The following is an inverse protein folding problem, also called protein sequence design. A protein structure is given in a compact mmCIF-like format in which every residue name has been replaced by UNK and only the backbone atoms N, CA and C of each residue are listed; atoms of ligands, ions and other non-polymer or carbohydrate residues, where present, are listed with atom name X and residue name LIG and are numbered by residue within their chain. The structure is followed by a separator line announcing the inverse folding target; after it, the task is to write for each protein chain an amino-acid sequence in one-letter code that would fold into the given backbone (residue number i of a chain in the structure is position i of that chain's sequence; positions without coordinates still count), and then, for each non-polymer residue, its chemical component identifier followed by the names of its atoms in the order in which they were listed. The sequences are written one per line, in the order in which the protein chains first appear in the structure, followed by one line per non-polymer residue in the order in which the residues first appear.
data_IF_092798354023
#
_entry.id   IF_092798354023
#
_cell.length_a   1.000
_cell.length_b   1.000
_cell.length_c   1.000
_cell.angle_alpha   90.00
_cell.angle_beta   90.00
_cell.angle_gamma   90.00
#
_symmetry.space_group_name_H-M   'P 1'
#
loop_
_entity.id
_entity.type
_entity.pdbx_description
1 polymer ?
#
# COMPACT_ATOMS: atom_id res chain seq x y z
N UNK A 1 5.95 32.10 16.39
CA UNK A 1 4.91 31.87 16.45
C UNK A 1 4.73 30.30 17.59
N UNK A 2 4.38 30.08 18.79
CA UNK A 2 4.37 29.38 19.44
C UNK A 2 2.98 28.42 19.47
N UNK A 3 2.61 27.35 19.09
CA UNK A 3 1.85 26.63 19.17
C UNK A 3 1.35 25.46 20.52
N UNK A 4 0.67 26.08 21.47
CA UNK A 4 1.06 25.29 22.88
C UNK A 4 -0.29 24.01 22.37
N UNK A 5 0.21 23.04 22.74
CA UNK A 5 -0.53 21.71 22.51
C UNK A 5 -1.18 21.68 23.92
N UNK A 6 -2.62 21.55 24.18
CA UNK A 6 -4.03 21.71 24.98
C UNK A 6 -3.66 19.90 25.46
N UNK A 7 -2.71 18.96 26.44
CA UNK A 7 -2.99 17.93 26.51
C UNK A 7 -4.39 17.95 27.61
N UNK A 8 -5.06 17.31 26.96
CA UNK A 8 -6.45 17.00 27.99
C UNK A 8 -6.58 15.59 28.76
N UNK A 9 -6.83 15.73 29.79
CA UNK A 9 -6.44 14.80 31.17
C UNK A 9 -8.09 14.28 31.35
N UNK A 10 -7.75 13.08 31.12
CA UNK A 10 -9.31 11.91 31.13
C UNK A 10 -8.76 11.17 32.52
N UNK A 11 -9.85 11.81 33.47
CA UNK A 11 -10.03 11.47 35.19
C UNK A 11 -11.32 10.10 35.12
N UNK A 12 -11.10 8.94 35.10
CA UNK A 12 -12.61 8.39 35.15
C UNK A 12 -12.06 7.74 37.23
N UNK A 13 -12.55 8.19 37.62
CA UNK A 13 -12.77 8.35 39.17
C UNK A 13 -14.10 7.30 39.49
N UNK A 14 -13.99 5.99 39.67
CA UNK A 14 -15.16 5.03 39.93
C UNK A 14 -14.72 4.61 41.12
N UNK A 15 -15.16 5.51 42.18
CA UNK A 15 -15.59 5.47 43.42
C UNK A 15 -16.79 3.97 44.16
N UNK A 16 -15.74 2.68 44.42
CA UNK A 16 -16.57 1.84 45.01
C UNK A 16 -17.21 1.97 46.43
N UNK A 17 -18.23 2.44 46.81
CA UNK A 17 -18.81 2.36 47.74
C UNK A 17 -19.42 1.08 48.48
N UNK A 18 -18.06 0.42 49.39
CA UNK A 18 -18.68 -0.87 50.21
C UNK A 18 -19.56 -0.45 51.35
N UNK A 19 -20.76 -0.72 51.38
CA UNK A 19 -21.85 -0.24 52.93
C UNK A 19 -21.73 -1.30 54.06
N UNK A 20 -21.08 -1.86 54.28
CA UNK A 20 -21.01 -3.20 55.68
C UNK A 20 -21.92 -2.93 56.42
N UNK A 21 -23.43 -3.17 56.39
CA UNK A 21 -23.93 -3.24 57.83
C UNK A 21 -23.74 -4.49 58.55
N UNK A 22 -23.27 -4.21 59.38
CA UNK A 22 -22.79 -5.12 61.19
C UNK A 22 -24.40 -5.43 61.96
N UNK A 23 -25.22 -6.50 61.52
CA UNK A 23 -26.27 -6.81 62.13
C UNK A 23 -25.81 -8.12 62.91
N UNK A 24 -25.83 -8.31 64.41
CA UNK A 24 -25.53 -9.41 64.95
C UNK A 24 -26.43 -10.85 65.07
N UNK A 25 -25.90 -12.06 64.96
CA UNK A 25 -26.07 -13.17 64.66
C UNK A 25 -27.39 -13.67 65.30
N UNK A 26 -28.31 -14.52 64.51
CA UNK A 26 -28.96 -15.83 64.67
C UNK A 26 -28.44 -16.62 63.55
N UNK A 27 -27.69 -18.08 63.91
CA UNK A 27 -27.22 -18.96 63.31
C UNK A 27 -28.52 -19.86 62.99
N UNK A 28 -28.92 -20.36 62.30
CA UNK A 28 -29.76 -21.46 61.12
C UNK A 28 -29.57 -21.73 59.61
N UNK A 29 -29.28 -23.00 59.60
CA UNK A 29 -28.68 -23.09 58.12
C UNK A 29 -29.62 -23.07 57.38
N UNK A 30 -28.96 -21.81 56.22
CA UNK A 30 -28.70 -21.80 54.87
C UNK A 30 -27.54 -20.99 54.57
N UNK A 31 -27.10 -21.60 53.74
CA UNK A 31 -25.79 -20.88 53.06
C UNK A 31 -26.29 -19.99 51.73
N UNK A 32 -27.03 -19.28 52.28
CA UNK A 32 -27.64 -17.76 51.34
C UNK A 32 -26.45 -17.54 51.12
N UNK A 33 -25.46 -17.46 50.33
CA UNK A 33 -25.03 -16.59 49.43
C UNK A 33 -25.38 -15.21 49.68
N UNK A 34 -25.16 -14.34 50.39
CA UNK A 34 -25.86 -13.02 50.69
C UNK A 34 -25.39 -12.01 49.52
N UNK A 35 -25.95 -12.38 48.11
CA UNK A 35 -26.06 -11.38 46.74
C UNK A 35 -26.10 -10.39 47.36
N UNK A 36 -24.38 -10.19 47.57
CA UNK A 36 -24.33 -8.26 47.63
C UNK A 36 -24.75 -7.43 46.34
N UNK A 37 -25.28 -6.99 46.13
CA UNK A 37 -25.71 -5.93 44.84
C UNK A 37 -25.21 -4.60 44.75
N UNK A 38 -24.83 -4.26 43.31
CA UNK A 38 -24.75 -3.34 43.65
C UNK A 38 -25.46 -1.86 43.33
N UNK A 39 -25.12 -1.22 43.57
CA UNK A 39 -26.19 0.28 43.50
C UNK A 39 -25.97 1.18 42.68
N UNK A 40 -25.90 1.67 41.55
CA UNK A 40 -26.27 2.46 40.63
C UNK A 40 -27.40 4.09 41.17
N UNK A 41 -26.40 5.08 41.97
CA UNK A 41 -27.32 6.57 42.06
C UNK A 41 -26.81 7.51 41.37
N UNK A 42 -27.59 7.83 40.23
CA UNK A 42 -27.75 9.31 39.30
C UNK A 42 -28.09 10.30 39.94
N UNK A 43 -27.35 11.36 40.68
CA UNK A 43 -28.02 12.63 41.35
C UNK A 43 -27.11 13.74 40.96
N UNK A 44 -28.53 14.87 40.84
CA UNK A 44 -27.24 15.97 39.76
C UNK A 44 -26.62 17.13 41.37
N UNK A 45 -25.48 17.56 41.33
CA UNK A 45 -25.67 18.54 42.08
C UNK A 45 -24.88 19.66 41.18
N UNK A 46 -25.53 21.12 42.11
CA UNK A 46 -24.47 21.80 41.89
C UNK A 46 -23.36 22.72 42.44
N UNK A 47 -23.22 22.07 43.41
CA UNK A 47 -21.52 22.42 43.87
C UNK A 47 -20.50 22.28 42.86
N UNK A 48 -19.49 22.97 42.68
CA UNK A 48 -18.52 22.80 42.07
C UNK A 48 -17.01 22.43 43.13
N UNK A 49 -17.60 22.52 44.52
CA UNK A 49 -16.50 21.89 45.51
C UNK A 49 -17.18 20.25 45.23
N UNK A 50 -15.71 19.51 46.34
CA UNK A 50 -15.75 18.21 45.89
C UNK A 50 -16.34 18.22 47.03
N UNK A 51 -16.35 18.59 48.38
CA UNK A 51 -17.33 18.16 49.50
C UNK A 51 -18.64 18.41 49.39
N UNK A 52 -19.43 19.59 48.80
CA UNK A 52 -20.69 19.77 47.95
C UNK A 52 -20.87 18.72 47.27
N UNK A 53 -20.35 18.53 46.56
CA UNK A 53 -20.51 17.02 45.35
C UNK A 53 -21.06 15.33 46.45
N UNK A 54 -19.85 15.31 47.86
CA UNK A 54 -19.91 14.28 48.74
C UNK A 54 -21.28 14.68 49.12
N UNK A 55 -21.82 15.70 49.80
CA UNK A 55 -22.91 16.06 50.44
C UNK A 55 -24.09 15.40 49.72
N UNK A 56 -24.13 16.63 48.24
CA UNK A 56 -25.81 16.15 47.55
C UNK A 56 -25.66 15.04 47.15
N UNK A 57 -24.54 14.18 46.91
CA UNK A 57 -24.58 12.61 46.85
C UNK A 57 -25.52 11.88 47.60
N UNK A 58 -24.76 12.15 49.22
CA UNK A 58 -25.50 11.53 50.50
C UNK A 58 -26.86 11.84 50.85
N UNK A 59 -26.94 13.02 50.36
CA UNK A 59 -28.46 13.46 50.68
C UNK A 59 -29.34 13.32 49.55
N UNK A 60 -28.79 13.16 47.77
CA UNK A 60 -29.71 12.42 47.07
C UNK A 60 -29.90 10.74 47.62
N UNK A 61 -28.89 10.18 47.85
CA UNK A 61 -29.26 8.66 48.06
C UNK A 61 -30.11 8.46 48.98
N UNK A 62 -29.67 9.46 49.88
CA UNK A 62 -31.05 9.54 51.44
C UNK A 62 -32.59 9.56 51.02
N UNK A 63 -32.60 10.37 49.87
CA UNK A 63 -33.99 10.75 49.16
C UNK A 63 -34.30 9.41 48.86
N UNK A 64 -33.58 9.03 47.47
CA UNK A 64 -34.18 8.15 46.73
C UNK A 64 -34.06 7.04 47.82
N UNK A 65 -33.46 6.42 48.88
CA UNK A 65 -34.10 5.63 49.79
C UNK A 65 -35.30 5.55 50.64
N UNK A 66 -36.09 6.97 50.72
CA UNK A 66 -37.14 7.51 51.41
C UNK A 66 -37.78 7.73 50.61
N UNK A 67 -37.95 8.43 49.07
CA UNK A 67 -38.79 8.84 48.27
C UNK A 67 -38.75 8.10 46.83
N UNK A 68 -37.56 7.75 46.42
CA UNK A 68 -38.00 7.30 44.80
C UNK A 68 -38.04 5.76 45.28
N UNK A 69 -38.26 4.67 44.42
CA UNK A 69 -38.54 3.63 43.91
C UNK A 69 -37.27 3.19 43.21
N UNK A 70 -36.58 1.79 43.81
CA UNK A 70 -35.43 1.59 43.63
C UNK A 70 -35.76 0.11 42.78
N UNK A 71 -35.18 -0.13 41.48
CA UNK A 71 -35.61 -0.98 40.62
C UNK A 71 -34.59 -2.08 40.77
N UNK A 72 -35.02 -3.51 40.89
CA UNK A 72 -33.82 -4.38 41.33
C UNK A 72 -33.84 -5.20 39.78
N UNK A 73 -32.85 -4.83 38.69
CA UNK A 73 -32.86 -5.06 37.79
C UNK A 73 -31.47 -6.42 37.67
N UNK A 74 -32.08 -7.53 37.12
CA UNK A 74 -30.73 -8.41 37.00
C UNK A 74 -30.20 -8.52 35.38
N UNK A 75 -28.98 -8.26 35.23
CA UNK A 75 -28.34 -8.07 33.91
C UNK A 75 -27.09 -8.83 33.42
N UNK A 76 -27.08 -9.95 32.73
CA UNK A 76 -26.20 -10.47 32.45
C UNK A 76 -25.60 -11.64 33.77
N UNK A 77 -26.86 -11.98 34.71
CA UNK A 77 -26.29 -12.72 36.15
C UNK A 77 -25.52 -11.65 36.72
N UNK A 78 -26.17 -10.32 36.77
CA UNK A 78 -25.31 -9.84 38.06
C UNK A 78 -26.75 -8.43 38.29
N UNK A 79 -26.98 -8.65 39.62
CA UNK A 79 -28.47 -7.90 39.81
C UNK A 79 -28.09 -6.32 40.78
N UNK A 80 -28.60 -5.22 39.66
CA UNK A 80 -28.50 -3.83 39.88
C UNK A 80 -29.43 -3.16 40.19
N UNK A 81 -29.18 -2.80 41.19
CA UNK A 81 -30.27 -1.58 42.40
C UNK A 81 -30.04 -0.18 41.67
N UNK A 82 -30.42 0.70 40.49
CA UNK A 82 -30.31 1.52 39.98
C UNK A 82 -32.03 2.68 40.53
N UNK A 83 -31.36 3.14 40.84
CA UNK A 83 -32.62 4.78 40.94
C UNK A 83 -33.29 4.74 39.40
N UNK A 84 -34.62 5.17 39.23
CA UNK A 84 -35.00 5.88 38.29
C UNK A 84 -33.96 6.39 36.99
N UNK A 85 -33.11 7.37 36.93
CA UNK A 85 -32.22 8.03 36.55
C UNK A 85 -31.08 7.24 36.34
N UNK A 86 -30.82 6.03 37.01
CA UNK A 86 -29.95 5.01 36.84
C UNK A 86 -29.71 4.03 36.15
N UNK A 87 -31.32 3.99 35.94
CA UNK A 87 -31.83 2.38 34.83
C UNK A 87 -31.30 1.97 34.13
N UNK A 88 -30.98 3.60 33.05
CA UNK A 88 -30.45 3.42 32.01
C UNK A 88 -28.86 3.21 31.88
N UNK A 89 -27.92 3.62 32.84
CA UNK A 89 -26.39 3.10 33.21
C UNK A 89 -26.68 1.66 33.63
N UNK A 90 -27.64 1.17 34.27
CA UNK A 90 -27.19 -0.18 35.00
C UNK A 90 -27.00 -0.82 33.38
N UNK A 91 -26.10 -1.44 33.31
CA UNK A 91 -25.63 -2.81 32.17
C UNK A 91 -24.88 -2.21 31.05
N UNK A 92 -23.79 -0.70 31.22
CA UNK A 92 -23.27 -0.16 30.53
C UNK A 92 -21.96 -0.90 30.41
N UNK A 93 -21.57 -1.03 31.79
CA UNK A 93 -20.39 -2.06 31.96
C UNK A 93 -20.64 -3.57 30.81
N UNK A 94 -21.63 -4.07 30.98
CA UNK A 94 -21.72 -5.29 30.33
C UNK A 94 -21.85 -4.89 28.63
N UNK A 95 -22.54 -4.03 27.89
CA UNK A 95 -22.42 -3.87 27.05
C UNK A 95 -21.39 -2.84 26.29
N UNK A 96 -20.08 -2.64 27.23
CA UNK A 96 -19.10 -2.22 27.32
C UNK A 96 -17.86 -3.24 26.43
N UNK A 97 -18.09 -4.39 27.80
CA UNK A 97 -17.23 -5.60 27.41
C UNK A 97 -17.74 -6.30 26.16
N UNK A 98 -19.20 -6.54 26.18
CA UNK A 98 -19.91 -7.09 24.59
C UNK A 98 -19.54 -6.36 23.04
N UNK A 99 -19.12 -5.37 23.49
CA UNK A 99 -18.41 -4.07 22.38
C UNK A 99 -16.83 -4.06 22.29
N UNK A 100 -16.36 -4.59 23.34
CA UNK A 100 -15.19 -4.50 23.36
C UNK A 100 -14.72 -5.85 23.04
N UNK A 101 -15.01 -6.62 23.16
CA UNK A 101 -15.05 -8.16 22.54
C UNK A 101 -15.31 -8.52 20.85
N UNK A 102 -16.17 -7.69 20.92
CA UNK A 102 -16.79 -7.64 19.09
C UNK A 102 -15.65 -6.68 18.31
N UNK A 103 -15.26 -5.78 19.48
CA UNK A 103 -14.10 -5.13 18.29
C UNK A 103 -12.86 -5.50 18.16
N UNK A 104 -12.30 -6.64 19.18
CA UNK A 104 -10.79 -7.43 19.17
C UNK A 104 -11.13 -8.61 18.29
N UNK A 105 -12.56 -9.28 17.86
CA UNK A 105 -12.74 -10.35 16.83
C UNK A 105 -13.20 -9.31 15.67
N UNK A 106 -13.82 -8.16 15.38
CA UNK A 106 -13.41 -7.38 14.02
C UNK A 106 -11.69 -7.31 13.52
N UNK A 107 -11.03 -6.98 14.78
CA UNK A 107 -9.97 -6.29 14.46
C UNK A 107 -9.18 -7.52 14.33
N UNK A 108 -9.17 -8.73 14.53
CA UNK A 108 -8.71 -10.24 13.88
C UNK A 108 -8.87 -11.18 13.04
N UNK A 109 -10.18 -10.51 12.69
CA UNK A 109 -10.68 -10.62 10.90
C UNK A 109 -10.06 -9.79 9.65
N UNK A 110 -9.79 -8.44 10.76
CA UNK A 110 -9.15 -7.68 9.54
C UNK A 110 -7.57 -7.91 9.13
N UNK A 111 -6.70 -8.68 10.43
CA UNK A 111 -6.07 -8.83 10.81
C UNK A 111 -5.65 -10.29 9.26
N UNK A 112 -6.69 -11.43 9.61
CA UNK A 112 -6.35 -12.28 8.74
C UNK A 112 -6.66 -11.83 7.16
N UNK A 113 -7.82 -11.47 6.78
CA UNK A 113 -8.36 -10.57 5.62
C UNK A 113 -7.00 -10.02 4.45
N UNK A 114 -6.54 -9.56 5.64
CA UNK A 114 -4.70 -8.82 4.98
C UNK A 114 -3.89 -9.58 5.26
N UNK A 115 -3.57 -10.50 5.36
CA UNK A 115 -2.78 -11.50 5.15
C UNK A 115 -3.15 -12.45 4.26
N UNK A 116 -4.50 -12.68 4.01
CA UNK A 116 -5.05 -13.89 2.87
C UNK A 116 -4.71 -12.28 1.36
N UNK A 117 -5.27 -11.41 1.71
CA UNK A 117 -4.76 -10.43 0.74
C UNK A 117 -3.95 -10.73 -0.28
N UNK A 118 -2.36 -9.88 0.97
CA UNK A 118 -1.27 -10.24 0.43
C UNK A 118 -0.89 -11.54 -0.42
N UNK A 119 -1.08 -12.81 0.63
CA UNK A 119 -0.94 -13.72 -0.17
C UNK A 119 -1.77 -14.41 -1.31
N UNK A 120 -2.64 -13.79 -2.22
CA UNK A 120 -3.39 -13.89 -3.15
C UNK A 120 -2.59 -12.96 -4.20
N UNK A 121 -2.72 -11.57 -3.74
CA UNK A 121 -1.40 -10.48 -4.15
C UNK A 121 -0.03 -11.35 -5.39
N UNK A 122 0.33 -12.12 -3.85
CA UNK A 122 1.56 -13.08 -4.51
C UNK A 122 1.39 -13.99 -5.34
N UNK A 123 0.11 -14.50 -5.11
CA UNK A 123 0.17 -15.94 -5.84
C UNK A 123 -0.19 -15.43 -7.57
N UNK A 124 -1.15 -14.07 -7.59
CA UNK A 124 -1.65 -13.73 -8.68
C UNK A 124 -0.29 -12.82 -9.38
N UNK A 125 0.42 -12.51 -9.14
CA UNK A 125 2.08 -11.87 -9.25
C UNK A 125 2.91 -12.96 -9.78
N UNK A 126 2.90 -14.10 -8.95
CA UNK A 126 3.58 -15.29 -9.60
C UNK A 126 3.45 -15.54 -11.29
N UNK A 127 1.65 -15.81 -10.58
CA UNK A 127 1.71 -16.66 -11.95
C UNK A 127 1.25 -15.36 -13.34
N UNK A 128 1.27 -14.32 -13.23
CA UNK A 128 1.55 -13.27 -14.60
C UNK A 128 2.96 -13.51 -14.94
N UNK A 129 3.68 -13.47 -13.92
CA UNK A 129 5.37 -13.74 -14.30
C UNK A 129 6.18 -14.57 -14.99
N UNK A 130 5.25 -16.34 -14.78
CA UNK A 130 5.11 -17.32 -15.45
C UNK A 130 4.90 -16.82 -16.63
N UNK A 131 3.60 -16.38 -16.43
CA UNK A 131 2.76 -16.52 -18.43
C UNK A 131 3.52 -15.63 -19.10
N UNK A 132 4.04 -14.32 -18.38
CA UNK A 132 4.89 -13.21 -19.43
C UNK A 132 6.18 -14.23 -19.64
N UNK A 133 6.97 -14.97 -19.09
CA UNK A 133 8.12 -16.26 -19.31
C UNK A 133 7.70 -16.94 -20.21
N UNK A 134 6.33 -17.14 -20.19
CA UNK A 134 6.37 -17.96 -21.04
C UNK A 134 5.82 -17.30 -22.63
N UNK A 135 5.11 -16.13 -22.48
CA UNK A 135 5.14 -15.69 -23.62
C UNK A 135 6.07 -14.98 -24.54
N UNK A 136 5.85 -16.14 -26.12
CA UNK A 136 7.35 -16.41 -26.66
C UNK A 136 7.19 -14.49 -27.51
N UNK A 137 6.04 -14.20 -27.59
CA UNK A 137 5.71 -12.57 -27.97
C UNK A 137 6.81 -11.45 -27.20
N UNK A 138 6.57 -11.82 -25.78
CA UNK A 138 6.89 -10.84 -24.16
C UNK A 138 8.31 -11.17 -24.89
N UNK A 139 9.20 -12.38 -24.90
CA UNK A 139 10.14 -12.45 -25.05
C UNK A 139 11.22 -12.10 -25.94
N UNK A 140 10.09 -11.72 -27.43
CA UNK A 140 11.15 -11.24 -28.02
C UNK A 140 11.04 -9.70 -28.47
N UNK A 141 9.61 -9.02 -27.55
CA UNK A 141 10.33 -7.62 -27.51
C UNK A 141 11.87 -7.23 -26.38
N UNK A 142 11.74 -8.05 -25.74
CA UNK A 142 12.64 -8.00 -24.85
C UNK A 142 14.16 -8.17 -25.59
N UNK A 143 14.46 -9.11 -26.30
CA UNK A 143 15.51 -9.34 -27.20
C UNK A 143 15.63 -8.07 -27.97
N UNK A 144 14.63 -7.93 -28.49
CA UNK A 144 14.84 -6.60 -29.43
C UNK A 144 15.47 -5.48 -28.09
N UNK A 145 15.01 -5.00 -27.39
CA UNK A 145 15.18 -3.73 -26.32
C UNK A 145 16.82 -4.20 -26.08
N UNK A 146 17.36 -5.52 -25.77
CA UNK A 146 18.97 -5.53 -25.45
C UNK A 146 19.82 -5.42 -26.86
N UNK A 147 19.20 -5.97 -28.24
CA UNK A 147 19.65 -5.58 -28.80
C UNK A 147 19.93 -4.27 -29.57
N UNK A 148 18.88 -3.77 -29.42
CA UNK A 148 18.52 -2.01 -29.73
C UNK A 148 19.60 -1.64 -28.89
N UNK A 149 19.89 -1.18 -27.38
CA UNK A 149 20.83 -0.58 -26.53
C UNK A 149 22.26 -1.38 -26.84
N UNK A 150 22.56 -2.26 -27.43
CA UNK A 150 23.80 -2.64 -27.74
C UNK A 150 24.09 -2.26 -28.92
N UNK A 151 23.43 -1.88 -30.04
CA UNK A 151 23.82 -1.48 -31.78
C UNK A 151 23.33 0.19 -30.91
N UNK A 152 22.63 0.75 -30.30
CA UNK A 152 22.66 2.51 -30.15
C UNK A 152 23.50 2.90 -29.09
N UNK A 153 23.90 1.94 -27.71
CA UNK A 153 24.59 2.35 -26.96
C UNK A 153 25.91 2.02 -26.75
N UNK A 154 26.29 0.88 -27.13
CA UNK A 154 27.66 0.26 -27.00
C UNK A 154 27.91 0.32 -29.17
N UNK A 155 27.55 0.93 -30.05
CA UNK A 155 27.89 1.24 -31.19
C UNK A 155 28.33 -0.52 -31.81
N UNK A 156 27.76 -1.48 -30.95
CA UNK A 156 28.15 -3.10 -31.21
C UNK A 156 26.88 -3.66 -32.52
N UNK A 157 27.04 -3.12 -33.73
CA UNK A 157 26.40 -3.96 -35.05
C UNK A 157 26.31 -5.49 -35.01
N UNK A 158 25.47 -6.38 -34.55
CA UNK A 158 25.55 -7.17 -35.10
C UNK A 158 24.08 -8.30 -35.99
N UNK A 159 24.64 -8.99 -37.01
CA UNK A 159 23.48 -9.22 -37.92
C UNK A 159 21.96 -9.83 -37.38
N UNK A 160 22.32 -10.52 -36.40
CA UNK A 160 20.57 -10.67 -35.18
C UNK A 160 20.36 -10.08 -34.85
N UNK A 161 20.78 -9.20 -34.31
CA UNK A 161 20.80 -7.98 -34.04
C UNK A 161 19.53 -6.81 -34.69
N UNK A 162 20.51 -6.67 -35.82
CA UNK A 162 19.57 -6.26 -36.99
C UNK A 162 18.47 -7.05 -37.34
N UNK A 163 18.31 -8.23 -37.47
CA UNK A 163 17.01 -8.76 -38.03
C UNK A 163 16.07 -8.46 -36.84
N UNK A 164 16.62 -9.02 -35.56
CA UNK A 164 15.46 -8.48 -34.65
C UNK A 164 14.92 -7.15 -34.10
N UNK A 165 15.83 -6.43 -34.62
CA UNK A 165 15.31 -4.82 -34.92
C UNK A 165 14.11 -4.42 -36.22
N UNK A 166 14.77 -5.27 -36.92
CA UNK A 166 13.85 -5.17 -38.39
C UNK A 166 12.46 -5.70 -38.33
N UNK A 167 12.16 -6.77 -37.50
CA UNK A 167 10.89 -7.48 -37.65
C UNK A 167 9.79 -6.78 -36.26
N UNK A 168 10.55 -5.94 -35.60
CA UNK A 168 9.41 -5.20 -34.82
C UNK A 168 8.74 -3.65 -34.89
N UNK A 169 7.77 -3.54 -34.52
CA UNK A 169 7.04 -2.04 -34.43
C UNK A 169 7.07 -2.07 -33.01
N UNK A 170 7.23 -2.82 -32.34
CA UNK A 170 6.59 -2.36 -30.89
C UNK A 170 8.19 -2.41 -30.03
N UNK A 171 8.14 -0.99 -29.26
CA UNK A 171 9.15 -0.48 -27.88
C UNK A 171 8.57 -1.16 -26.86
N UNK A 172 9.91 -1.82 -26.23
CA UNK A 172 9.73 -2.17 -24.76
C UNK A 172 9.97 -0.47 -24.39
N UNK A 173 9.43 -0.52 -22.89
CA UNK A 173 9.44 0.41 -21.81
C UNK A 173 10.38 0.29 -20.92
N UNK A 174 11.61 0.50 -21.27
CA UNK A 174 12.54 0.45 -19.71
C UNK A 174 12.85 -1.14 -19.75
N UNK A 175 13.76 -1.29 -18.55
CA UNK A 175 14.44 -2.50 -18.14
C UNK A 175 13.40 -3.99 -17.60
N UNK A 176 13.67 -4.71 -17.62
CA UNK A 176 13.24 -6.30 -16.81
C UNK A 176 14.07 -6.65 -16.52
N UNK A 177 14.83 -6.95 -15.76
CA UNK A 177 16.16 -7.81 -15.58
C UNK A 177 16.24 -8.90 -15.04
N UNK A 178 14.64 -9.61 -14.65
CA UNK A 178 14.55 -10.77 -14.30
C UNK A 178 14.20 -11.57 -15.62
N UNK A 179 13.34 -10.93 -16.60
CA UNK A 179 13.33 -11.44 -17.60
C UNK A 179 14.08 -11.00 -19.01
N UNK A 180 14.63 -10.41 -18.58
CA UNK A 180 16.00 -10.39 -19.87
C UNK A 180 17.37 -11.00 -19.34
N UNK A 181 17.24 -11.51 -17.66
CA UNK A 181 18.33 -12.45 -17.44
C UNK A 181 17.93 -14.28 -17.87
N UNK A 182 16.44 -14.34 -18.26
CA UNK A 182 16.03 -15.78 -18.61
C UNK A 182 16.55 -15.87 -20.25
N UNK A 183 16.77 -14.66 -21.29
CA UNK A 183 17.23 -15.06 -22.58
C UNK A 183 18.68 -15.18 -22.27
N UNK A 184 19.46 -15.59 -21.39
CA UNK A 184 21.04 -16.22 -21.29
C UNK A 184 20.81 -17.44 -20.80
N UNK A 185 19.94 -17.91 -20.06
CA UNK A 185 19.75 -18.83 -18.75
C UNK A 185 19.16 -20.09 -19.70
N UNK A 186 18.28 -19.97 -20.26
CA UNK A 186 16.91 -21.47 -21.06
C UNK A 186 17.82 -21.85 -22.18
N UNK A 187 18.44 -23.03 -21.93
CA UNK A 187 18.98 -23.88 -23.17
C UNK A 187 17.70 -24.79 -24.18
N UNK A 188 17.62 -23.98 -25.57
CA UNK A 188 16.64 -24.08 -26.37
C UNK A 188 15.16 -23.58 -26.15
N UNK A 189 15.29 -22.62 -25.67
CA UNK A 189 14.62 -21.01 -25.79
C UNK A 189 14.37 -20.64 -27.15
N UNK A 190 13.49 -19.81 -27.26
CA UNK A 190 12.99 -19.04 -28.88
C UNK A 190 14.23 -17.97 -28.45
N UNK A 191 14.66 -17.63 -28.13
CA UNK A 191 15.89 -17.04 -28.14
C UNK A 191 16.84 -17.17 -26.84
N UNK A 192 18.21 -17.51 -27.07
CA UNK A 192 19.28 -17.51 -26.82
C UNK A 192 20.05 -16.69 -26.53
N UNK A 193 20.08 -15.74 -26.12
CA UNK A 193 21.72 -14.68 -26.05
C UNK A 193 22.89 -15.00 -25.69
N UNK A 194 23.88 -14.36 -25.99
CA UNK A 194 25.54 -15.76 -26.10
C UNK A 194 26.33 -14.06 -25.44
N UNK A 195 26.12 -12.48 -25.46
CA UNK A 195 26.57 -11.79 -25.45
C UNK A 195 26.44 -11.23 -23.76
N UNK A 196 26.62 -12.01 -22.79
CA UNK A 196 26.84 -11.93 -21.41
C UNK A 196 27.21 -10.45 -21.35
N UNK A 197 28.04 -9.86 -21.66
CA UNK A 197 28.94 -8.65 -21.12
C UNK A 197 27.85 -7.13 -21.48
N UNK A 198 27.02 -7.77 -22.63
CA UNK A 198 25.92 -6.17 -22.81
C UNK A 198 25.00 -6.31 -21.77
N UNK A 199 24.31 -7.76 -21.14
CA UNK A 199 23.13 -7.41 -20.04
C UNK A 199 24.25 -7.14 -18.51
N UNK A 200 25.37 -6.87 -18.31
CA UNK A 200 25.95 -7.09 -17.51
C UNK A 200 26.60 -5.62 -17.44
N UNK A 201 26.12 -4.59 -18.77
CA UNK A 201 26.67 -2.91 -19.14
C UNK A 201 25.13 -2.63 -18.87
N UNK A 202 24.18 -2.93 -19.00
CA UNK A 202 22.80 -2.82 -19.00
C UNK A 202 22.36 -2.53 -17.61
N UNK A 203 22.45 -3.39 -16.82
CA UNK A 203 22.08 -4.36 -15.06
C UNK A 203 23.59 -4.20 -14.24
N UNK A 204 24.64 -3.68 -14.41
CA UNK A 204 25.32 -3.66 -13.55
C UNK A 204 26.15 -5.37 -12.77
N UNK A 205 25.01 -6.28 -13.18
CA UNK A 205 25.53 -7.67 -12.92
C UNK A 205 25.35 -8.80 -13.79
N UNK A 206 25.55 -9.83 -13.90
CA UNK A 206 25.46 -10.95 -14.64
C UNK A 206 24.26 -11.58 -14.37
N UNK A 207 23.67 -12.65 -16.11
CA UNK A 207 22.08 -13.18 -15.80
C UNK A 207 21.98 -13.39 -15.03
N UNK A 208 23.31 -14.47 -14.71
CA UNK A 208 22.79 -16.13 -13.81
C UNK A 208 22.88 -15.37 -11.94
N UNK A 209 23.60 -14.08 -11.69
CA UNK A 209 23.34 -13.56 -10.63
C UNK A 209 22.01 -12.80 -10.36
N UNK A 210 21.54 -12.67 -11.49
CA UNK A 210 20.44 -11.59 -11.57
C UNK A 210 19.24 -12.76 -11.63
N UNK A 211 19.10 -13.73 -12.11
CA UNK A 211 18.23 -14.98 -11.86
C UNK A 211 17.96 -15.15 -10.99
N UNK A 212 18.73 -15.15 -9.60
CA UNK A 212 18.84 -15.82 -8.32
C UNK A 212 18.07 -14.45 -7.54
N UNK A 213 18.67 -13.13 -7.84
CA UNK A 213 17.52 -11.86 -6.98
C UNK A 213 16.07 -12.29 -6.86
N UNK A 214 15.39 -12.35 -6.30
CA UNK A 214 13.89 -11.82 -5.69
C UNK A 214 13.44 -11.24 -5.01
N UNK A 215 14.35 -10.09 -4.41
CA UNK A 215 14.35 -8.73 -3.87
C UNK A 215 13.57 -7.76 -4.47
N UNK A 216 12.13 -7.40 -4.92
CA UNK A 216 12.00 -6.41 -5.38
C UNK A 216 12.69 -5.37 -5.64
N UNK A 217 13.18 -4.61 -4.44
CA UNK A 217 13.58 -3.38 -4.38
C UNK A 217 14.98 -3.08 -5.27
N UNK A 218 15.52 -4.39 -5.50
CA UNK A 218 16.96 -4.49 -6.01
C UNK A 218 16.62 -4.96 -7.41
N UNK A 219 15.81 -5.31 -7.84
CA UNK A 219 15.21 -5.51 -9.57
C UNK A 219 15.00 -4.04 -9.55
N UNK A 220 13.87 -3.58 -8.97
CA UNK A 220 13.23 -1.80 -9.30
C UNK A 220 15.10 -1.39 -9.42
N UNK A 221 16.40 -1.22 -8.92
CA UNK A 221 17.03 -0.69 -9.38
C UNK A 221 17.53 -0.95 -10.72
N UNK A 222 17.94 -2.14 -10.39
CA UNK A 222 18.29 -2.43 -11.95
C UNK A 222 17.74 -2.12 -13.22
N UNK A 223 15.82 -2.05 -12.93
CA UNK A 223 15.32 -2.02 -13.60
C UNK A 223 15.33 -0.74 -14.09
N UNK A 224 14.96 0.45 -13.37
CA UNK A 224 15.30 1.79 -13.72
C UNK A 224 16.63 2.61 -13.96
N UNK A 225 17.76 1.42 -14.26
CA UNK A 225 19.28 1.77 -14.72
C UNK A 225 19.16 1.46 -15.89
N UNK A 226 18.62 0.23 -16.12
CA UNK A 226 18.52 -0.35 -17.64
C UNK A 226 17.40 1.02 -18.32
N UNK A 227 16.38 1.38 -18.24
CA UNK A 227 15.46 2.09 -18.54
C UNK A 227 16.29 3.16 -18.98
N UNK A 228 17.06 3.97 -17.89
CA UNK A 228 17.64 5.29 -18.03
C UNK A 228 18.69 4.85 -19.38
N UNK A 229 19.79 4.44 -19.21
CA UNK A 229 20.75 4.09 -20.16
C UNK A 229 20.71 3.94 -21.09
N UNK A 230 19.38 2.97 -22.05
CA UNK A 230 19.07 2.54 -22.97
C UNK A 230 17.86 3.80 -23.68
N UNK A 231 17.84 4.61 -22.92
CA UNK A 231 17.24 5.61 -23.47
C UNK A 231 17.66 6.28 -24.47
N UNK A 232 16.85 6.71 -25.60
CA UNK A 232 17.60 7.47 -26.73
C UNK A 232 16.55 8.99 -26.37
N UNK A 233 16.05 8.96 -25.54
CA UNK A 233 15.41 10.57 -25.50
C UNK A 233 16.14 11.28 -24.41
N UNK A 234 16.24 10.70 -23.27
CA UNK A 234 16.62 11.42 -22.12
C UNK A 234 17.85 11.03 -21.38
N UNK A 235 19.67 11.44 -21.33
CA UNK A 235 20.37 11.08 -20.97
C UNK A 235 20.62 10.94 -19.07
N UNK A 236 20.78 9.88 -18.56
CA UNK A 236 21.41 9.66 -17.08
C UNK A 236 22.34 11.10 -16.95
N UNK A 237 22.28 11.62 -15.55
CA UNK A 237 22.94 12.27 -14.87
C UNK A 237 23.94 11.65 -14.45
N UNK A 238 25.40 12.43 -14.52
CA UNK A 238 26.58 11.50 -13.92
C UNK A 238 26.46 10.85 -12.44
N UNK A 239 25.30 11.85 -11.66
CA UNK A 239 25.24 11.54 -10.20
C UNK A 239 24.33 10.06 -10.02
N UNK A 240 23.17 9.58 -10.91
CA UNK A 240 22.52 8.50 -10.95
C UNK A 240 23.56 7.44 -11.31
N UNK A 241 24.18 7.81 -12.37
CA UNK A 241 25.35 6.32 -13.13
C UNK A 241 26.41 6.02 -11.34
N UNK A 242 26.70 7.17 -10.45
CA UNK A 242 27.77 7.44 -9.54
C UNK A 242 26.93 6.62 -8.24
N UNK A 243 25.28 6.78 -8.14
CA UNK A 243 24.91 6.50 -7.00
C UNK A 243 24.72 5.09 -7.39
N UNK A 244 23.97 4.41 -8.81
CA UNK A 244 24.02 3.02 -8.90
C UNK A 244 25.12 2.35 -9.16
N UNK A 245 26.28 3.14 -9.44
CA UNK A 245 27.80 1.96 -9.19
C UNK A 245 28.03 2.03 -7.88
N UNK A 246 27.58 2.56 -6.79
CA UNK A 246 27.75 2.79 -5.11
C UNK A 246 26.91 1.90 -4.85
N UNK A 247 25.94 1.53 -5.31
CA UNK A 247 24.58 0.43 -4.78
C UNK A 247 25.30 -0.89 -5.39
N UNK A 248 26.10 -1.23 -6.99
CA UNK A 248 26.08 -2.32 -7.61
C UNK A 248 27.29 -3.06 -6.74
N UNK A 249 28.22 -2.16 -6.03
CA UNK A 249 29.49 -2.20 -5.72
C UNK A 249 29.29 -2.96 -3.52
N UNK A 250 28.56 -2.13 -3.14
CA UNK A 250 27.83 -2.20 -1.78
C UNK A 250 27.40 -3.76 -2.34
N UNK A 251 26.57 -3.72 -2.89
CA UNK A 251 25.79 -5.70 -3.34
C UNK A 251 26.53 -6.59 -3.54
N UNK A 252 27.53 -5.71 -4.30
CA UNK A 252 28.29 -7.46 -4.49
C UNK A 252 29.25 -7.51 -3.19
N UNK A 253 29.56 -6.59 -2.20
CA UNK A 253 30.46 -6.37 -1.08
C UNK A 253 29.58 -7.48 0.20
N UNK A 254 28.30 -7.11 0.32
CA UNK A 254 27.35 -7.63 0.86
C UNK A 254 27.12 -9.39 0.47
N UNK A 255 27.88 -9.88 -0.83
CA UNK A 255 27.89 -11.42 -0.63
C UNK A 255 26.09 -11.34 -1.72
N UNK A 256 25.54 -10.60 -2.74
CA UNK A 256 24.10 -10.23 -2.59
C UNK A 256 23.13 -10.40 -1.31
N UNK A 257 23.53 -10.04 -0.42
CA UNK A 257 22.43 -9.85 0.76
C UNK A 257 21.09 -9.35 0.33
N UNK A 258 20.16 -10.33 0.30
CA UNK A 258 18.69 -9.60 -0.51
C UNK A 258 18.17 -8.69 0.90
N UNK A 259 18.09 -8.83 2.05
CA UNK A 259 17.72 -8.46 3.65
C UNK A 259 18.04 -7.13 3.85
N UNK A 260 19.10 -6.47 2.93
CA UNK A 260 19.68 -5.20 3.58
C UNK A 260 18.78 -4.23 4.02
N UNK A 261 17.42 -4.35 3.35
CA UNK A 261 16.36 -3.34 3.92
C UNK A 261 15.05 -3.84 5.60
N UNK A 262 15.99 -5.21 6.01
CA UNK A 262 14.81 -5.41 7.00
C UNK A 262 15.96 -5.79 8.16
N UNK A 263 17.12 -5.83 8.55
CA UNK A 263 17.74 -6.09 9.31
C UNK A 263 18.73 -5.41 9.43
N UNK A 264 19.39 -4.17 8.70
CA UNK A 264 20.13 -2.83 9.01
C UNK A 264 21.53 -3.07 9.31
N UNK A 265 21.97 -4.82 8.17
CA UNK A 265 23.28 -5.39 8.81
C UNK A 265 24.43 -5.16 7.74
N UNK A 266 23.60 -4.34 6.58
CA UNK A 266 24.54 -3.94 5.49
C UNK A 266 24.46 -2.45 5.06
N UNK A 267 24.68 -1.61 6.58
CA UNK A 267 24.41 0.18 6.11
C UNK A 267 24.84 0.30 5.26
N UNK A 268 25.96 0.19 4.45
CA UNK A 268 26.79 0.90 3.60
C UNK A 268 26.05 0.26 1.79
N UNK A 269 25.00 -0.61 2.27
CA UNK A 269 24.18 -1.37 1.07
C UNK A 269 23.08 -0.25 1.05
N UNK A 270 22.09 -0.32 2.14
CA UNK A 270 21.23 0.20 2.67
C UNK A 270 21.32 1.66 2.43
N UNK A 271 22.01 2.54 2.59
CA UNK A 271 22.69 3.97 2.31
C UNK A 271 22.91 4.29 0.61
N UNK A 272 23.44 2.78 -0.26
CA UNK A 272 23.56 2.97 -1.81
C UNK A 272 22.44 2.96 -2.16
N UNK A 273 21.04 2.04 -1.46
CA UNK A 273 20.51 1.73 -1.63
C UNK A 273 19.52 3.23 -2.11
N UNK A 274 18.88 3.97 -0.96
CA UNK A 274 18.48 5.18 -0.88
C UNK A 274 18.71 6.60 -1.33
N UNK A 275 20.63 6.05 -1.39
CA UNK A 275 20.88 7.49 -2.57
C UNK A 275 20.39 7.19 -3.58
N UNK A 276 21.05 5.97 -4.24
CA UNK A 276 20.15 5.76 -5.34
C UNK A 276 18.85 6.27 -6.04
N UNK A 277 17.81 5.73 -4.99
CA UNK A 277 16.23 6.04 -5.01
C UNK A 277 16.16 7.54 -4.88
N UNK A 278 16.89 8.36 -3.86
CA UNK A 278 16.43 9.66 -4.33
C UNK A 278 17.00 10.73 -5.40
N UNK A 279 18.01 9.77 -6.17
CA UNK A 279 18.91 10.45 -7.37
C UNK A 279 18.09 11.17 -8.17
N UNK A 280 18.39 12.45 -8.58
CA UNK A 280 17.68 13.02 -9.80
C UNK A 280 18.27 11.55 -10.58
N UNK A 281 16.99 11.59 -11.72
CA UNK A 281 17.43 10.24 -12.92
C UNK A 281 18.15 11.04 -14.29
N UNK A 282 17.55 12.46 -14.74
CA UNK A 282 17.84 12.96 -15.70
C UNK A 282 18.75 14.20 -15.19
N UNK A 283 19.50 14.92 -16.35
CA UNK A 283 19.82 16.01 -16.44
C UNK A 283 18.60 17.24 -16.89
N UNK A 284 18.15 17.50 -16.04
CA UNK A 284 16.81 18.38 -16.02
C UNK A 284 17.46 19.74 -17.08
N UNK A 285 18.26 20.02 -17.05
CA UNK A 285 18.61 21.20 -17.61
C UNK A 285 19.11 20.87 -19.24
N UNK A 286 19.05 20.14 -19.95
CA UNK A 286 19.04 19.65 -21.24
C UNK A 286 18.05 19.13 -21.98
N UNK A 287 16.35 20.11 -21.70
CA UNK A 287 15.34 19.86 -22.63
C UNK A 287 16.01 19.98 -24.24
N UNK A 288 16.39 18.96 -25.30
CA UNK A 288 17.03 18.62 -26.55
C UNK A 288 16.26 19.78 -27.16
N UNK A 289 16.44 20.70 -27.73
CA UNK A 289 16.17 21.76 -28.86
C UNK A 289 15.18 21.16 -29.82
N UNK A 290 15.22 19.76 -30.16
CA UNK A 290 14.30 19.43 -30.76
C UNK A 290 12.88 19.08 -30.53
N UNK A 291 12.74 19.35 -29.26
CA UNK A 291 10.72 19.67 -29.05
C UNK A 291 10.58 21.43 -28.94
N UNK A 292 11.44 22.44 -29.23
CA UNK A 292 10.92 23.56 -30.05
C UNK A 292 10.22 23.52 -30.97
N UNK A 293 10.51 22.32 -32.28
CA UNK A 293 10.42 22.12 -33.66
C UNK A 293 8.63 21.57 -33.35
N UNK A 294 8.41 21.18 -32.50
CA UNK A 294 7.20 20.76 -32.44
C UNK A 294 6.31 22.21 -33.10
N UNK A 295 6.29 23.24 -32.63
CA UNK A 295 6.06 24.44 -33.05
C UNK A 295 5.73 24.72 -34.50
N UNK A 296 6.56 24.31 -34.86
CA UNK A 296 6.84 24.35 -36.61
C UNK A 296 6.56 23.67 -37.43
N UNK A 297 6.54 22.36 -36.98
CA UNK A 297 5.26 21.31 -37.54
C UNK A 297 3.51 21.63 -37.37
N UNK A 298 3.44 22.07 -36.66
CA UNK A 298 2.10 22.86 -36.59
C UNK A 298 1.88 24.26 -37.17
N UNK A 299 2.67 24.49 -37.54
CA UNK A 299 2.80 25.39 -38.64
C UNK A 299 2.73 25.39 -39.84
N UNK A 300 3.60 24.28 -40.30
CA UNK A 300 3.94 23.52 -41.36
C UNK A 300 2.00 22.95 -41.76
N UNK A 301 1.62 21.96 -40.95
CA UNK A 301 0.35 21.43 -41.00
C UNK A 301 -0.66 22.53 -41.23
N UNK A 302 -0.95 23.51 -40.98
CA UNK A 302 -1.70 25.12 -40.81
C UNK A 302 -1.65 24.90 -42.63
N UNK A 303 -0.34 25.35 -42.97
CA UNK A 303 -0.01 25.73 -44.32
C UNK A 303 0.09 25.05 -45.52
N UNK A 304 -0.41 23.58 -44.82
CA UNK A 304 -0.50 22.29 -46.21
C UNK A 304 -1.81 22.23 -46.39
N UNK A 305 -2.86 22.78 -45.23
CA UNK A 305 -4.04 22.73 -45.21
C UNK A 305 -4.44 23.70 -46.57
N UNK A 306 -3.97 25.02 -46.46
CA UNK A 306 -4.45 25.86 -47.11
C UNK A 306 -4.16 25.81 -48.74
N UNK A 307 -3.34 24.72 -48.95
CA UNK A 307 -3.09 24.72 -50.63
C UNK A 307 -3.35 23.62 -50.93
N UNK A 308 -3.67 22.61 -50.09
CA UNK A 308 -4.56 21.10 -51.04
C UNK A 308 -6.40 21.28 -50.37
N UNK A 309 -6.47 22.16 -51.10
CA UNK A 309 -8.39 22.32 -51.28
C UNK A 309 -8.53 23.02 -52.92
N UNK A 310 -8.48 22.58 -53.86
CA UNK A 310 -9.71 22.20 -54.84
C UNK A 310 -10.50 21.30 -55.45
N UNK A 311 -11.75 20.97 -55.08
CA UNK A 311 -12.09 19.78 -55.60
C UNK A 311 -11.89 18.44 -54.60
N UNK A 312 -12.39 18.18 -54.33
CA UNK A 312 -13.00 17.29 -53.71
C UNK A 312 -14.81 16.73 -53.87
N UNK A 313 -15.19 15.85 -54.40
CA UNK A 313 -16.67 15.30 -54.93
C UNK A 313 -17.00 15.12 -53.29
N UNK A 314 -18.68 15.90 -52.85
CA UNK A 314 -18.94 15.93 -51.95
C UNK A 314 -19.48 14.13 -51.89
N UNK A 315 -19.75 13.41 -50.68
CA UNK A 315 -20.19 12.02 -50.28
C UNK A 315 -20.79 12.09 -50.42
N UNK A 316 -22.23 11.41 -51.06
CA UNK A 316 -23.64 11.30 -50.59
C UNK A 316 -24.13 11.12 -49.36
N UNK A 317 -24.75 11.26 -48.62
CA UNK A 317 -25.41 11.88 -47.42
C UNK A 317 -26.34 10.63 -47.25
N UNK A 318 -25.94 9.52 -45.93
CA UNK A 318 -26.62 8.39 -46.23
C UNK A 318 -27.13 8.39 -44.77
N UNK A 319 -28.85 8.70 -44.94
CA UNK A 319 -30.19 8.84 -43.93
C UNK A 319 -30.06 7.35 -42.99
N UNK A 320 -29.53 7.27 -42.07
CA UNK A 320 -29.75 6.55 -41.35
C UNK A 320 -31.25 6.77 -40.27
N UNK A 321 -32.30 5.91 -40.89
CA UNK A 321 -33.59 5.53 -40.09
C UNK A 321 -33.52 4.06 -38.97
N UNK A 322 -34.06 4.08 -38.28
CA UNK A 322 -34.58 2.81 -37.39
C UNK A 322 -34.04 1.99 -36.47
N UNK A 323 -34.10 2.49 -35.37
CA UNK A 323 -34.80 1.56 -34.20
C UNK A 323 -34.63 0.43 -34.22
N UNK A 324 -34.18 -0.30 -32.96
CA UNK A 324 -34.60 -1.62 -32.32
C UNK A 324 -33.66 -1.23 -31.05
N UNK A 325 -34.34 -1.53 -29.65
CA UNK A 325 -34.17 -2.07 -28.64
C UNK A 325 -34.43 -3.80 -27.93
N UNK A 326 -33.29 -4.18 -27.65
CA UNK A 326 -33.22 -5.01 -27.00
C UNK A 326 -32.62 -4.96 -25.62
N UNK A 327 -33.50 -5.53 -24.68
CA UNK A 327 -33.95 -5.44 -23.24
C UNK A 327 -32.80 -7.62 -23.05
N UNK A 328 -32.13 -7.31 -22.29
CA UNK A 328 -31.92 -8.41 -21.78
C UNK A 328 -31.19 -8.68 -20.10
N UNK A 329 -32.37 -9.19 -19.71
CA UNK A 329 -32.52 -10.07 -18.28
C UNK A 329 -31.86 -11.39 -18.26
N UNK A 330 -30.65 -11.13 -16.98
CA UNK A 330 -29.84 -12.19 -16.84
C UNK A 330 -30.73 -12.90 -15.30
N UNK A 331 -30.56 -13.73 -14.98
CA UNK A 331 -31.27 -14.56 -14.00
C UNK A 331 -30.32 -14.22 -12.48
#
# INVERSE_FOLDING_TARGET
MSRKSGRKKRYSGGGKASVRSRGSMSQNDNRCDSKTCDAILVARSQGESEDEMKRGAKDALGQALQEEELHLKEMRGEFFVPNDRGLGLAGLPALLRAVEERFISVQEEIVTMRREMVSREQTFTNEITELRVLSHGYLLVRDRFIATFRRDKLNRRNRRDTKVIAKGNITAHGGDATVDATLYSIPGGPVRRQDAGTFVQLYGLHPHLVSEIKHQPTIAVLNTHAGVIASGLKKGSPEFYNSFNRFITSLKFSEYDQRYLDNGEHPDLTSAYWAFVKCPKYDDDKVPAVFTDIKDIAGRFSAWSKIASPNLPRRPTQQRDGKSSAIFQYP
#
